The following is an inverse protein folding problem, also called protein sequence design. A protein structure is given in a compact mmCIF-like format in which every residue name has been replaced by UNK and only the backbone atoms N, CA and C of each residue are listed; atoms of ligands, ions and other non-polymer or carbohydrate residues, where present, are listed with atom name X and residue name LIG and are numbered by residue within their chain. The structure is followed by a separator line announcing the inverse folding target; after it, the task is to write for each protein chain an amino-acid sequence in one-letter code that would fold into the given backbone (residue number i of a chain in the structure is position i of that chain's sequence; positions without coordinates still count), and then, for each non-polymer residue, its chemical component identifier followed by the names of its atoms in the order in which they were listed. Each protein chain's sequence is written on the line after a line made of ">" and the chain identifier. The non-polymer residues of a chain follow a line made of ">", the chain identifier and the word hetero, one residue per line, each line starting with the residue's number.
data_IF_570971531633
#
_entry.id   IF_570971531633
#
_cell.length_a   1.000
_cell.length_b   1.000
_cell.length_c   1.000
_cell.angle_alpha   90.00
_cell.angle_beta   90.00
_cell.angle_gamma   90.00
#
_symmetry.space_group_name_H-M   'P 1'
#
loop_
_entity.id
_entity.type
_entity.pdbx_description
1 polymer ?
#
# COMPACT_ATOMS: atom_id res chain seq x y z
N UNK A 1 11.95 28.22 8.92
CA UNK A 1 12.11 28.20 8.03
C UNK A 1 13.29 27.10 7.51
N UNK A 2 14.06 27.06 8.18
CA UNK A 2 15.17 25.65 8.29
C UNK A 2 15.03 24.63 8.05
N UNK A 3 14.42 24.56 9.53
CA UNK A 3 13.57 23.48 10.46
C UNK A 3 13.64 22.44 9.40
N UNK A 4 12.62 22.86 8.87
CA UNK A 4 11.68 21.36 7.94
C UNK A 4 12.31 20.81 6.75
N UNK A 5 13.62 21.72 6.57
CA UNK A 5 14.50 20.90 5.46
C UNK A 5 15.19 20.53 5.63
N UNK A 6 15.73 20.28 7.45
CA UNK A 6 16.63 19.53 7.86
C UNK A 6 16.38 18.22 8.23
N UNK A 7 15.62 17.64 8.09
CA UNK A 7 14.91 16.52 8.70
C UNK A 7 15.63 15.39 7.77
N UNK A 8 16.43 14.61 8.31
CA UNK A 8 17.67 13.57 7.86
C UNK A 8 16.96 12.68 7.41
N UNK A 9 17.83 12.36 5.90
CA UNK A 9 17.32 10.86 5.03
C UNK A 9 16.45 9.57 6.40
N UNK A 10 17.10 9.56 7.37
CA UNK A 10 17.00 8.14 8.22
C UNK A 10 15.28 8.24 8.77
N UNK A 11 15.14 9.54 9.19
CA UNK A 11 13.55 9.96 9.51
C UNK A 11 12.65 10.40 8.70
N UNK A 12 12.79 10.38 7.52
CA UNK A 12 12.38 10.37 6.25
C UNK A 12 11.37 8.74 5.87
N UNK A 13 12.30 7.87 5.79
CA UNK A 13 11.94 6.26 5.57
C UNK A 13 10.90 5.89 6.55
N UNK A 14 11.10 6.14 8.12
CA UNK A 14 10.14 5.47 9.09
C UNK A 14 8.85 6.48 8.98
N UNK A 15 8.97 7.84 8.20
CA UNK A 15 8.01 8.25 8.50
C UNK A 15 6.85 7.78 7.10
N UNK A 16 7.66 7.69 6.13
CA UNK A 16 7.28 7.31 4.80
C UNK A 16 6.71 5.98 4.93
N UNK A 17 7.28 5.01 5.92
CA UNK A 17 6.30 3.96 6.35
C UNK A 17 5.34 4.06 7.52
N UNK A 18 5.26 4.52 8.15
CA UNK A 18 4.12 5.44 8.83
C UNK A 18 2.92 5.65 7.77
N UNK A 19 3.02 6.31 7.27
CA UNK A 19 1.90 6.29 6.01
C UNK A 19 1.68 5.22 5.49
N UNK A 20 2.34 4.48 4.89
CA UNK A 20 1.51 3.77 3.94
C UNK A 20 0.86 2.64 5.33
N UNK A 21 1.61 2.68 6.54
CA UNK A 21 1.05 1.17 7.05
C UNK A 21 -0.16 2.28 7.50
N UNK A 22 -0.47 2.91 7.71
CA UNK A 22 -2.12 3.71 8.26
C UNK A 22 -2.87 3.56 6.70
N UNK A 23 -2.37 3.51 5.66
CA UNK A 23 -3.27 3.37 4.41
C UNK A 23 -3.50 1.51 4.54
N UNK A 24 -2.63 1.07 4.58
CA UNK A 24 -3.19 -0.58 4.65
C UNK A 24 -4.45 -0.88 4.79
N UNK A 25 -4.82 -0.45 6.05
CA UNK A 25 -5.92 -1.25 7.02
C UNK A 25 -7.05 0.10 6.09
N UNK A 26 -7.22 0.88 5.59
CA UNK A 26 -8.13 1.53 5.13
C UNK A 26 -8.35 0.79 3.69
N UNK A 27 -7.17 0.47 3.38
CA UNK A 27 -7.43 0.05 1.90
C UNK A 27 -8.31 -1.65 1.61
N UNK A 28 -7.82 -1.64 2.94
CA UNK A 28 -8.33 -3.13 3.05
C UNK A 28 -9.54 -3.24 3.47
N UNK A 29 -10.40 -2.16 3.92
CA UNK A 29 -11.18 -1.93 4.41
C UNK A 29 -12.40 -1.51 3.31
N UNK A 30 -11.75 -0.64 2.21
CA UNK A 30 -12.19 -0.33 1.41
C UNK A 30 -12.41 -1.48 0.01
N UNK A 31 -11.30 -2.39 -0.11
CA UNK A 31 -11.57 -3.39 -0.54
C UNK A 31 -12.65 -4.78 -0.27
N UNK A 32 -12.87 -5.19 1.32
CA UNK A 32 -13.83 -5.52 1.73
C UNK A 32 -15.09 -5.05 1.43
N UNK A 33 -15.09 -3.85 1.26
CA UNK A 33 -16.73 -2.90 1.22
C UNK A 33 -17.01 -3.44 -0.43
N UNK A 34 -16.48 -3.28 -1.41
CA UNK A 34 -16.48 -3.81 -2.45
C UNK A 34 -16.50 -4.91 -2.54
N UNK A 35 -15.74 -6.07 -2.25
CA UNK A 35 -15.66 -6.89 -2.91
C UNK A 35 -17.65 -7.87 -1.88
N UNK A 36 -17.83 -7.37 -0.66
CA UNK A 36 -19.47 -7.48 -0.02
C UNK A 36 -20.88 -7.44 -1.11
N UNK A 37 -20.48 -6.09 -1.46
CA UNK A 37 -21.12 -5.41 -2.65
C UNK A 37 -21.25 -6.60 -3.73
N UNK A 38 -20.26 -6.95 -4.69
CA UNK A 38 -19.99 -7.66 -5.29
C UNK A 38 -20.66 -8.80 -5.36
N UNK A 39 -20.12 -9.55 -4.07
CA UNK A 39 -20.94 -10.78 -3.90
C UNK A 39 -22.58 -10.53 -3.62
N UNK A 40 -23.21 -9.80 -2.86
CA UNK A 40 -24.36 -9.26 -3.15
C UNK A 40 -24.88 -9.48 -4.38
N UNK A 41 -24.25 -8.79 -5.18
CA UNK A 41 -25.14 -8.56 -6.71
C UNK A 41 -25.12 -9.71 -7.58
N UNK A 42 -24.38 -10.21 -7.13
CA UNK A 42 -23.67 -11.89 -7.98
C UNK A 42 -24.72 -12.46 -6.91
N UNK A 43 -24.86 -12.60 -6.03
CA UNK A 43 -25.74 -13.61 -5.28
C UNK A 43 -27.52 -13.52 -6.16
N UNK A 44 -27.93 -11.90 -6.32
CA UNK A 44 -29.51 -11.64 -7.08
C UNK A 44 -28.90 -11.53 -8.08
N UNK A 45 -28.04 -11.86 -9.11
CA UNK A 45 -27.92 -12.04 -10.90
C UNK A 45 -28.06 -11.28 -11.16
N UNK A 46 -27.67 -9.78 -10.63
CA UNK A 46 -27.38 -9.04 -11.31
C UNK A 46 -25.86 -8.38 -11.82
N UNK A 47 -25.97 -7.68 -13.16
CA UNK A 47 -24.67 -7.33 -13.70
C UNK A 47 -24.22 -5.98 -12.56
N UNK A 48 -22.81 -6.97 -12.04
CA UNK A 48 -22.35 -5.71 -11.42
C UNK A 48 -20.86 -5.68 -12.09
N UNK A 49 -20.56 -4.92 -13.54
CA UNK A 49 -19.52 -4.87 -14.33
C UNK A 49 -19.00 -3.63 -13.15
N UNK A 50 -19.52 -2.57 -12.67
CA UNK A 50 -18.96 -1.63 -12.30
C UNK A 50 -18.42 -1.53 -10.78
N UNK A 51 -19.19 -2.43 -10.51
CA UNK A 51 -18.38 -2.65 -8.87
C UNK A 51 -17.40 -3.76 -8.92
N UNK A 52 -17.34 -4.83 -9.83
CA UNK A 52 -16.39 -5.61 -9.91
C UNK A 52 -15.06 -5.21 -10.62
N UNK A 53 -15.63 -3.61 -11.20
CA UNK A 53 -14.16 -2.89 -11.70
C UNK A 53 -13.51 -2.48 -10.52
N UNK A 54 -14.26 -1.69 -9.37
CA UNK A 54 -13.87 -1.14 -8.15
C UNK A 54 -13.62 -1.91 -7.34
N UNK A 55 -14.04 -3.12 -7.02
CA UNK A 55 -12.98 -4.08 -6.54
C UNK A 55 -11.50 -4.47 -6.49
N UNK A 56 -11.51 -4.89 -8.48
CA UNK A 56 -10.34 -4.60 -9.15
C UNK A 56 -9.27 -3.51 -8.37
N UNK A 57 -9.79 -2.45 -8.75
CA UNK A 57 -9.02 -1.51 -8.39
C UNK A 57 -8.42 -1.02 -7.16
N UNK A 58 -9.49 -1.29 -6.14
CA UNK A 58 -9.08 -2.00 -4.80
C UNK A 58 -7.80 -2.50 -4.54
N UNK A 59 -7.91 -3.44 -4.84
CA UNK A 59 -7.64 -4.62 -5.18
C UNK A 59 -5.53 -4.38 -5.23
N UNK A 60 -5.47 -3.80 -6.78
CA UNK A 60 -4.50 -3.11 -7.47
C UNK A 60 -3.86 -1.55 -5.91
N UNK A 61 -4.81 -1.21 -5.35
CA UNK A 61 -4.32 -0.40 -4.82
C UNK A 61 -3.53 -0.69 -3.14
N UNK A 62 -4.09 -2.50 -2.59
CA UNK A 62 -3.50 -2.29 -1.80
C UNK A 62 -2.30 -3.50 -2.43
N UNK A 63 -1.97 -3.81 -3.85
CA UNK A 63 -1.10 -4.49 -4.39
C UNK A 63 0.24 -3.65 -4.37
N UNK A 64 -0.16 -2.52 -4.34
CA UNK A 64 1.11 -1.04 -4.86
C UNK A 64 0.98 -0.81 -3.32
N UNK A 65 0.35 -0.85 -2.59
CA UNK A 65 0.74 -0.59 -0.92
C UNK A 65 1.60 -1.20 -0.19
N UNK A 66 1.63 -2.45 -0.21
CA UNK A 66 2.35 -3.98 0.09
C UNK A 66 3.44 -3.74 -0.14
N UNK A 67 3.48 -3.52 -1.92
CA UNK A 67 4.81 -3.35 -2.72
C UNK A 67 5.67 -2.03 -1.87
N UNK A 68 4.88 -1.26 -1.65
CA UNK A 68 5.89 0.68 -1.65
C UNK A 68 5.83 -0.37 0.31
N UNK A 69 5.28 -0.77 0.87
CA UNK A 69 5.90 -1.17 2.23
C UNK A 69 6.95 -2.29 2.42
N UNK A 70 6.97 -2.88 1.65
CA UNK A 70 8.08 -3.99 1.41
C UNK A 70 9.31 -3.34 0.86
N UNK A 71 9.33 -2.32 0.22
CA UNK A 71 10.38 -2.02 -0.65
C UNK A 71 11.20 -0.73 0.29
N UNK A 72 9.99 0.15 1.20
CA UNK A 72 10.31 0.79 2.65
C UNK A 72 11.34 -0.11 3.72
N UNK A 73 11.02 -1.38 3.57
CA UNK A 73 11.51 -1.82 4.73
C UNK A 73 13.11 -2.23 4.07
N UNK A 74 13.23 -2.88 3.06
CA UNK A 74 14.38 -3.55 2.34
C UNK A 74 15.34 -2.27 2.50
N UNK A 75 14.48 -0.91 2.19
CA UNK A 75 15.93 0.15 1.94
C UNK A 75 16.36 0.23 3.43
N UNK A 76 15.48 0.30 4.39
CA UNK A 76 15.92 0.24 5.61
C UNK A 76 17.03 -0.54 6.09
N UNK A 77 16.31 -1.98 5.61
CA UNK A 77 17.66 -3.31 6.03
C UNK A 77 19.15 -2.77 4.86
N UNK A 78 18.60 -2.42 3.92
CA UNK A 78 19.95 -2.30 2.84
C UNK A 78 20.97 -1.55 3.37
N UNK A 79 20.34 -0.11 4.04
CA UNK A 79 21.24 0.36 4.41
C UNK A 79 21.87 0.42 5.46
N UNK A 80 21.51 -0.45 6.67
CA UNK A 80 22.47 -0.81 7.69
C UNK A 80 23.20 -1.88 6.82
N UNK A 81 22.97 -2.76 6.34
CA UNK A 81 23.68 -4.12 5.71
C UNK A 81 24.84 -3.27 4.85
N UNK A 82 24.12 -2.14 4.37
CA UNK A 82 25.12 -1.40 3.38
C UNK A 82 25.51 -2.68 1.98
N UNK A 83 24.90 -3.34 1.65
CA UNK A 83 24.46 -3.93 0.35
C UNK A 83 24.78 -4.24 -0.98
N UNK A 84 24.66 -4.42 -1.10
CA UNK A 84 24.62 -5.23 -1.62
C UNK A 84 24.45 -5.74 -2.53
N UNK A 85 24.71 -5.44 -2.94
CA UNK A 85 24.99 -6.03 -3.53
C UNK A 85 24.27 -6.69 -4.23
N UNK A 86 24.38 -6.71 -4.62
CA UNK A 86 24.01 -7.24 -5.03
C UNK A 86 23.40 -7.52 -6.20
N UNK A 87 23.92 -7.56 -6.15
CA UNK A 87 24.16 -7.62 -7.21
C UNK A 87 24.02 -7.73 -8.00
N UNK A 88 24.18 -8.03 -7.62
CA UNK A 88 24.56 -8.68 -8.04
C UNK A 88 24.72 -8.34 -9.19
#
# INVERSE_FOLDING_TARGET
>A
MAAFRNEPPAQARPRALAIVDAQIPEAEANRDRWLKVVEALTDVNRQCRREKAMLRWAEQRLVLLYRSRANLIAEADGEGGGHPTKRN
#
